data_IF_711768706613
#
_entry.id   IF_711768706613
#
_cell.length_a   1.000
_cell.length_b   1.000
_cell.length_c   1.000
_cell.angle_alpha   90.00
_cell.angle_beta   90.00
_cell.angle_gamma   90.00
#
_symmetry.space_group_name_H-M   'P 1'
#
loop_
_entity.id
_entity.type
_entity.pdbx_description
1 polymer ?
#
# COMPACT_ATOMS: atom_id res chain seq x y z
N UNK A 1 12.06 -80.44 17.36
CA UNK A 1 11.00 -78.93 17.81
C UNK A 1 11.63 -77.84 17.03
N UNK A 2 11.12 -77.44 16.36
CA UNK A 2 11.07 -76.34 15.86
C UNK A 2 10.57 -75.11 16.57
N UNK A 3 11.03 -74.16 16.98
CA UNK A 3 10.63 -73.11 17.59
C UNK A 3 10.72 -72.09 16.44
N UNK A 4 9.27 -71.66 16.35
CA UNK A 4 9.23 -70.53 15.33
C UNK A 4 9.24 -69.29 16.05
N UNK A 5 10.08 -68.28 15.69
CA UNK A 5 9.76 -66.81 16.71
C UNK A 5 9.36 -66.16 15.36
N UNK A 6 8.04 -65.93 15.91
CA UNK A 6 7.23 -64.68 15.52
C UNK A 6 8.01 -63.08 15.03
N UNK A 7 8.46 -62.85 14.46
CA UNK A 7 9.35 -61.60 14.17
C UNK A 7 8.11 -61.00 14.62
N UNK A 8 7.61 -60.50 15.68
CA UNK A 8 6.38 -58.88 16.08
C UNK A 8 7.09 -58.09 15.07
N UNK A 9 6.02 -57.85 13.82
CA UNK A 9 5.92 -56.84 13.32
C UNK A 9 5.75 -55.59 13.74
N UNK A 10 6.85 -54.76 13.80
CA UNK A 10 6.37 -53.36 14.61
C UNK A 10 6.34 -52.48 13.32
N UNK A 11 4.61 -52.21 13.41
CA UNK A 11 4.23 -51.39 12.57
C UNK A 11 4.37 -49.94 13.23
N UNK A 12 4.81 -49.23 12.83
CA UNK A 12 5.42 -48.03 13.59
C UNK A 12 4.54 -47.21 12.45
N UNK A 13 3.31 -47.41 12.79
CA UNK A 13 2.39 -46.17 12.58
C UNK A 13 3.15 -45.08 12.92
N UNK A 14 3.77 -44.31 11.57
CA UNK A 14 3.98 -42.99 11.25
C UNK A 14 3.01 -42.08 11.36
N UNK A 15 2.48 -41.55 12.62
CA UNK A 15 1.26 -40.69 12.16
C UNK A 15 2.02 -39.32 11.70
N UNK A 16 1.95 -39.23 10.71
CA UNK A 16 2.54 -37.77 10.37
C UNK A 16 1.31 -36.96 10.62
N UNK A 17 1.04 -36.14 11.63
CA UNK A 17 0.51 -35.13 11.86
C UNK A 17 1.10 -34.09 10.82
N UNK A 18 0.42 -34.05 10.02
CA UNK A 18 0.46 -32.82 8.64
C UNK A 18 -0.42 -31.83 9.39
N UNK A 19 -1.17 -32.10 10.38
CA UNK A 19 -2.17 -30.91 10.62
C UNK A 19 -1.95 -29.88 11.05
N UNK A 20 -0.24 -29.59 11.67
CA UNK A 20 0.01 -28.23 11.94
C UNK A 20 -0.09 -27.30 10.91
N UNK A 21 -0.46 -27.30 9.51
CA UNK A 21 0.32 -26.41 8.43
C UNK A 21 -0.74 -25.98 8.14
N UNK A 22 -2.06 -26.23 8.47
CA UNK A 22 -3.03 -25.50 8.10
C UNK A 22 -3.37 -24.40 9.26
N UNK A 23 -2.88 -24.71 10.60
CA UNK A 23 -3.59 -23.79 11.88
C UNK A 23 -2.05 -22.77 11.53
N UNK A 24 -0.90 -22.90 10.85
CA UNK A 24 0.13 -21.82 10.50
C UNK A 24 -0.12 -21.15 9.67
N UNK A 25 -1.12 -21.54 8.81
CA UNK A 25 -1.32 -20.22 7.60
C UNK A 25 -2.03 -19.67 8.31
N UNK A 26 -1.73 -18.81 9.20
CA UNK A 26 -1.93 -17.22 9.43
C UNK A 26 -1.87 -16.71 8.06
N UNK A 27 -3.08 -16.76 6.92
CA UNK A 27 -3.18 -15.79 5.84
C UNK A 27 -2.59 -14.41 6.00
N UNK A 28 -1.30 -14.12 5.53
CA UNK A 28 -0.77 -12.90 5.22
C UNK A 28 -1.41 -12.79 4.73
N UNK A 29 -2.53 -11.73 5.18
CA UNK A 29 -3.73 -10.70 3.81
C UNK A 29 -3.17 -10.31 3.07
N UNK A 30 -3.30 -10.55 1.64
CA UNK A 30 -2.44 -9.86 0.53
C UNK A 30 -2.95 -8.42 0.92
N UNK A 31 -1.49 -7.90 0.93
CA UNK A 31 -1.52 -6.15 0.83
C UNK A 31 -2.34 -5.85 -0.33
N UNK A 32 -3.45 -5.23 -0.11
CA UNK A 32 -4.43 -4.43 -1.33
C UNK A 32 -3.47 -3.48 -2.19
N UNK A 33 -3.98 -3.34 -3.20
CA UNK A 33 -3.19 -2.46 -4.04
C UNK A 33 -3.75 -1.49 -4.23
N UNK A 34 -2.94 -0.02 -4.18
CA UNK A 34 -3.01 1.58 -3.98
C UNK A 34 -2.77 1.62 -5.29
N UNK A 35 -3.67 3.21 -5.99
CA UNK A 35 -3.27 3.76 -6.23
C UNK A 35 -3.89 5.43 -6.70
N UNK A 36 -2.75 6.36 -6.45
CA UNK A 36 -2.78 7.24 -6.27
C UNK A 36 -2.59 8.61 -7.36
N UNK A 37 -3.58 9.17 -7.89
CA UNK A 37 -3.85 10.16 -9.11
C UNK A 37 -3.43 11.77 -8.40
N UNK A 38 -3.11 12.71 -9.13
CA UNK A 38 -2.61 13.79 -9.12
C UNK A 38 -3.15 14.51 -10.05
N UNK A 39 -4.18 16.22 -9.86
CA UNK A 39 -3.96 17.17 -10.62
C UNK A 39 -4.24 18.51 -9.68
N UNK A 40 -3.38 19.89 -10.88
CA UNK A 40 -3.18 20.95 -9.76
C UNK A 40 -4.33 21.92 -10.77
N UNK A 41 -4.37 22.47 -9.86
CA UNK A 41 -5.18 23.99 -9.97
C UNK A 41 -4.14 24.52 -9.75
N UNK A 42 -3.33 25.74 -10.36
CA UNK A 42 -2.71 26.43 -10.27
C UNK A 42 -1.26 26.13 -8.77
N UNK A 43 -1.63 26.17 -7.73
CA UNK A 43 -0.87 25.22 -6.45
C UNK A 43 -1.72 24.68 -5.36
N UNK A 44 -2.96 24.20 -6.22
CA UNK A 44 -4.05 23.28 -5.56
C UNK A 44 -3.76 21.89 -6.21
N UNK A 45 -2.93 21.17 -5.44
CA UNK A 45 -2.76 19.86 -5.55
C UNK A 45 -4.13 19.25 -5.16
N UNK A 46 -4.54 17.85 -6.01
CA UNK A 46 -5.92 16.83 -5.49
C UNK A 46 -5.48 15.63 -5.98
N UNK A 47 -6.35 14.59 -6.19
CA UNK A 47 -6.59 13.61 -6.59
C UNK A 47 -7.09 12.25 -6.28
N UNK A 48 -7.38 11.57 -6.81
CA UNK A 48 -8.10 10.06 -5.94
C UNK A 48 -7.08 9.43 -5.52
N UNK A 49 -7.52 8.46 -4.42
CA UNK A 49 -7.19 7.31 -3.95
C UNK A 49 -8.10 6.04 -4.30
N UNK A 50 -7.49 5.35 -5.14
CA UNK A 50 -8.21 4.04 -5.40
C UNK A 50 -7.84 2.81 -4.91
N UNK A 51 -8.56 1.77 -4.56
CA UNK A 51 -8.05 0.70 -4.37
C UNK A 51 -8.57 -0.14 -4.25
N UNK A 52 -9.03 -1.75 -4.88
CA UNK A 52 -9.53 -2.87 -4.69
C UNK A 52 -10.35 -3.11 -3.43
N UNK A 53 -10.09 -2.81 -1.80
CA UNK A 53 -10.39 -2.64 -0.94
C UNK A 53 -10.46 -1.34 -0.53
N UNK A 54 -11.52 -0.71 -0.86
CA UNK A 54 -11.83 1.05 -0.50
C UNK A 54 -11.96 1.53 0.89
N UNK A 55 -12.78 0.50 1.27
CA UNK A 55 -12.88 0.71 2.87
C UNK A 55 -11.46 1.21 3.99
N UNK A 56 -10.13 -0.41 3.52
CA UNK A 56 -9.39 -0.37 3.84
C UNK A 56 -8.33 0.75 3.68
N UNK A 57 -8.42 1.12 2.62
CA UNK A 57 -6.77 1.22 1.83
C UNK A 57 -7.39 3.05 1.15
N UNK A 58 -8.12 3.17 0.35
CA UNK A 58 -8.47 4.48 0.42
C UNK A 58 -9.41 5.46 1.68
N UNK A 59 -9.93 4.97 2.14
CA UNK A 59 -10.60 5.68 2.76
C UNK A 59 -10.11 6.52 4.18
N UNK A 60 -10.02 7.48 4.70
CA UNK A 60 -9.12 7.59 5.16
C UNK A 60 -7.53 7.84 5.35
N UNK A 61 -7.24 7.54 3.82
CA UNK A 61 -5.47 7.50 3.28
C UNK A 61 -5.28 8.47 3.68
N UNK A 62 -3.55 8.51 4.30
CA UNK A 62 -2.85 9.72 4.21
C UNK A 62 -2.44 9.77 2.90
N UNK A 63 -2.53 10.88 2.36
CA UNK A 63 -1.54 11.69 1.34
C UNK A 63 -0.79 12.81 1.77
N UNK A 64 0.35 12.56 1.26
CA UNK A 64 1.63 13.06 1.53
C UNK A 64 1.95 14.03 0.01
N UNK A 65 1.81 15.06 -0.21
CA UNK A 65 2.13 15.94 -1.39
C UNK A 65 3.49 16.62 -1.34
N UNK A 66 4.56 16.01 -2.37
CA UNK A 66 6.15 16.54 -2.22
C UNK A 66 6.42 17.35 -3.61
N UNK A 67 7.40 18.00 -3.06
CA UNK A 67 8.31 18.55 -4.16
C UNK A 67 9.59 17.76 -4.79
N UNK A 68 9.21 17.47 -5.41
CA UNK A 68 10.66 16.40 -6.57
C UNK A 68 11.80 17.29 -6.39
N UNK A 69 12.85 17.37 -5.76
CA UNK A 69 14.05 17.98 -5.92
C UNK A 69 14.92 17.21 -6.88
N UNK A 70 15.06 15.84 -7.21
CA UNK A 70 16.15 15.82 -8.38
C UNK A 70 15.28 15.25 -9.40
N UNK A 71 15.94 14.19 -10.05
CA UNK A 71 15.48 13.83 -11.36
C UNK A 71 13.99 12.69 -11.27
N UNK A 72 14.24 11.93 -9.93
CA UNK A 72 13.53 10.79 -9.50
C UNK A 72 12.77 11.37 -8.04
N UNK A 73 11.58 10.38 -7.89
CA UNK A 73 10.76 10.86 -7.10
C UNK A 73 11.76 10.08 -6.09
N UNK A 74 12.04 10.76 -4.77
CA UNK A 74 12.70 10.29 -3.88
C UNK A 74 11.91 11.30 -2.08
N UNK A 75 10.97 10.05 -1.55
CA UNK A 75 10.06 10.72 -0.64
C UNK A 75 10.83 10.90 0.28
N UNK A 76 11.87 10.07 1.20
CA UNK A 76 12.66 10.54 2.17
C UNK A 76 13.40 11.73 1.88
N UNK A 77 13.85 12.40 1.08
CA UNK A 77 14.52 13.92 0.74
C UNK A 77 13.59 15.14 0.25
N UNK A 78 12.65 14.43 -0.54
CA UNK A 78 12.29 15.54 -1.10
C UNK A 78 11.18 16.30 -0.11
N UNK A 79 10.82 17.52 -0.71
CA UNK A 79 10.39 18.54 0.39
C UNK A 79 8.77 18.16 0.24
N UNK A 80 8.41 18.06 1.37
CA UNK A 80 6.80 17.63 1.76
C UNK A 80 6.44 19.17 2.02
N UNK A 81 4.99 18.70 0.99
CA UNK A 81 4.41 20.44 0.53
C UNK A 81 3.03 20.39 1.15
N UNK A 82 2.86 19.41 1.71
CA UNK A 82 1.34 19.17 1.88
C UNK A 82 0.79 18.23 1.87
N UNK A 83 -1.04 17.59 2.86
CA UNK A 83 -1.11 16.61 3.05
C UNK A 83 -2.14 16.45 3.92
N UNK A 84 -3.18 15.63 3.14
CA UNK A 84 -4.67 15.22 3.32
C UNK A 84 -5.20 13.86 3.51
N UNK A 85 -5.76 13.48 4.31
CA UNK A 85 -6.73 12.45 4.12
C UNK A 85 -7.54 12.21 3.06
N UNK A 86 -7.82 11.00 2.54
CA UNK A 86 -9.11 10.89 1.17
C UNK A 86 -10.27 10.56 2.09
N UNK A 87 -10.75 11.39 1.33
CA UNK A 87 -12.76 11.09 2.12
C UNK A 87 -13.63 10.75 1.11
N UNK A 88 -14.59 10.10 1.13
CA UNK A 88 -15.54 9.69 0.44
C UNK A 88 -16.11 11.72 -0.34
N UNK A 89 -15.82 11.31 -1.78
CA UNK A 89 -16.84 12.35 -2.65
C UNK A 89 -17.31 11.73 -4.02
N UNK A 90 -18.88 11.96 -3.31
CA UNK A 90 -19.74 10.77 -4.13
C UNK A 90 -19.44 9.15 -3.96
N UNK A 91 -18.94 8.86 -5.29
CA UNK A 91 -17.76 7.39 -5.46
C UNK A 91 -16.59 7.40 -5.44
N UNK A 92 -15.94 8.46 -5.13
CA UNK A 92 -14.64 8.60 -5.05
C UNK A 92 -13.83 9.06 -3.93
N UNK A 93 -12.89 8.49 -3.38
CA UNK A 93 -12.21 9.01 -2.29
C UNK A 93 -10.89 9.83 -2.84
N UNK A 94 -11.60 11.09 -2.06
CA UNK A 94 -10.48 12.35 -2.76
C UNK A 94 -10.03 13.38 -1.89
N UNK A 95 -8.85 13.44 -2.13
CA UNK A 95 -7.85 14.34 -1.28
C UNK A 95 -7.16 15.92 -2.43
N UNK A 96 -7.25 16.73 -1.29
CA UNK A 96 -6.77 18.02 -1.98
C UNK A 96 -5.49 18.73 -0.43
N UNK A 97 -5.11 18.99 -1.21
CA UNK A 97 -3.88 20.15 -0.43
C UNK A 97 -4.27 21.61 0.31
N UNK A 98 -5.26 22.13 -0.90
CA UNK A 98 -5.78 23.53 -1.28
C UNK A 98 -4.59 24.22 -1.50
N UNK A 99 -4.62 25.84 -1.96
CA UNK A 99 -3.55 26.75 -2.70
C UNK A 99 -2.50 26.55 -1.44
N UNK A 100 -1.14 25.61 -1.97
CA UNK A 100 0.03 25.57 -1.17
C UNK A 100 0.68 26.59 -1.21
N UNK A 101 0.98 27.31 -2.59
CA UNK A 101 2.05 28.48 -2.86
C UNK A 101 3.13 27.68 -3.46
N UNK A 102 3.40 26.54 -3.73
CA UNK A 102 4.83 25.74 -3.91
C UNK A 102 4.36 24.96 -5.66
N UNK A 103 5.40 25.55 -6.35
CA UNK A 103 5.50 24.94 -7.69
C UNK A 103 6.78 24.48 -7.77
N UNK A 104 6.70 23.82 -9.30
CA UNK A 104 7.80 22.80 -9.63
C UNK A 104 7.28 21.23 -10.28
N UNK A 105 8.38 20.60 -9.29
CA UNK A 105 7.85 19.04 -10.15
C UNK A 105 7.17 18.50 -8.66
N UNK A 106 5.97 18.40 -8.90
CA UNK A 106 5.09 17.68 -8.11
C UNK A 106 4.58 16.65 -7.90
N UNK A 107 4.10 15.54 -6.82
CA UNK A 107 3.79 14.18 -6.81
C UNK A 107 2.94 13.77 -5.27
N UNK A 108 2.18 12.91 -5.48
CA UNK A 108 1.90 12.81 -4.00
C UNK A 108 1.54 11.02 -3.96
N UNK A 109 1.99 10.56 -2.60
CA UNK A 109 2.20 9.58 -2.57
C UNK A 109 1.11 9.34 -1.09
N UNK A 110 1.11 7.89 -1.14
CA UNK A 110 0.31 7.39 0.12
C UNK A 110 1.40 6.09 0.30
N UNK A 111 1.65 6.27 1.93
CA UNK A 111 2.97 5.49 2.25
C UNK A 111 2.08 4.12 2.64
N UNK A 112 3.19 3.08 2.37
CA UNK A 112 2.39 1.38 2.90
C UNK A 112 2.07 1.73 4.26
N UNK A 113 0.75 0.89 4.55
CA UNK A 113 0.62 0.64 5.77
C UNK A 113 0.43 -0.87 5.64
N UNK A 114 0.19 -1.42 6.63
CA UNK A 114 -0.06 -2.98 7.24
C UNK A 114 -0.62 -3.93 6.46
N UNK A 115 -1.87 -3.10 5.63
CA UNK A 115 -2.96 -3.81 4.77
C UNK A 115 -3.06 -3.28 3.15
N UNK A 116 -1.41 -2.04 2.74
CA UNK A 116 -2.20 -1.53 1.77
C UNK A 116 -0.79 -1.12 1.14
N UNK A 117 -0.46 -1.31 -0.17
CA UNK A 117 0.59 -0.91 -0.76
C UNK A 117 1.18 0.39 -0.83
N UNK A 118 2.03 1.10 -0.71
CA UNK A 118 1.90 2.04 -0.63
C UNK A 118 2.01 2.70 -2.93
N UNK A 119 2.04 3.57 -2.76
CA UNK A 119 1.44 3.95 -4.46
C UNK A 119 2.23 5.61 -4.37
N UNK A 120 2.78 5.84 -5.62
CA UNK A 120 3.28 7.38 -6.11
C UNK A 120 2.39 7.39 -7.09
N UNK A 121 1.76 8.95 -7.16
CA UNK A 121 1.05 9.96 -8.47
C UNK A 121 2.57 9.80 -9.59
N UNK A 122 2.08 9.96 -10.56
CA UNK A 122 3.70 10.18 -11.86
C UNK A 122 3.93 12.09 -11.20
N UNK A 123 4.96 12.05 -11.48
CA UNK A 123 4.98 13.77 -11.07
C UNK A 123 4.73 14.45 -12.18
N UNK A 124 3.62 15.60 -11.95
CA UNK A 124 3.74 16.71 -12.92
C UNK A 124 4.27 17.70 -12.42
N UNK A 125 4.91 18.49 -13.57
CA UNK A 125 5.40 20.10 -13.65
C UNK A 125 4.72 21.19 -13.27
N UNK A 126 4.15 22.16 -12.94
CA UNK A 126 3.83 23.21 -12.41
C UNK A 126 4.50 24.40 -12.54
N UNK A 127 4.32 24.98 -12.98
CA UNK A 127 5.21 26.54 -13.51
C UNK A 127 4.63 27.10 -12.61
N UNK A 128 5.45 28.27 -11.74
CA UNK A 128 5.15 29.37 -11.36
C UNK A 128 4.47 30.45 -12.38
N UNK A 129 3.60 30.97 -11.92
CA UNK A 129 2.83 31.73 -12.11
C UNK A 129 3.46 32.87 -12.26
N UNK A 130 3.66 34.19 -13.51
CA UNK A 130 4.49 35.16 -14.00
C UNK A 130 3.73 36.38 -12.80
#
# INVERSE_FOLDING_TARGET
>A
MIRRKIPAALTVVIAVTTALLAGGVATARAVADTTVTIKAEGSDYFGFVKSDRPLRCADGRKVVVYKQQGDTQSPGTDTKIGMDTASLNGDRYMWSTGNSGMYGKIYARAGRTESCKADSSPTIRVPRPD
#
